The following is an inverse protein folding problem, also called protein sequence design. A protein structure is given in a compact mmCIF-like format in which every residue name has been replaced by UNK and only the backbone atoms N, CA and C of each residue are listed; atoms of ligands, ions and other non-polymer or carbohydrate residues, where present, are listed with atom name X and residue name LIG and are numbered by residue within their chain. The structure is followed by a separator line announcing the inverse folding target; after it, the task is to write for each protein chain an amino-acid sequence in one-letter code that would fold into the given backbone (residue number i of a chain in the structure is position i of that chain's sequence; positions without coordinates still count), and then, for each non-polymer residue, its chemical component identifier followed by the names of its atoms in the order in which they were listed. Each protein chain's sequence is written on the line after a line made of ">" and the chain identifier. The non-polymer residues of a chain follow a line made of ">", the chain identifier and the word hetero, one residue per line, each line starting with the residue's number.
data_IF_043749567437
#
_entry.id   IF_043749567437
#
_cell.length_a   1.000
_cell.length_b   1.000
_cell.length_c   1.000
_cell.angle_alpha   90.00
_cell.angle_beta   90.00
_cell.angle_gamma   90.00
#
_symmetry.space_group_name_H-M   'P 1'
#
loop_
_entity.id
_entity.type
_entity.pdbx_description
1 polymer ?
#
# COMPACT_ATOMS: atom_id res chain seq x y z
N UNK A 1 -7.15 -11.36 -27.26
CA UNK A 1 -6.32 -12.49 -25.93
C UNK A 1 -6.17 -12.25 -25.12
N UNK A 2 -6.26 -13.04 -23.73
CA UNK A 2 -5.59 -12.29 -22.30
C UNK A 2 -4.59 -12.51 -21.90
N UNK A 3 -4.00 -11.02 -22.15
CA UNK A 3 -2.53 -11.06 -21.04
C UNK A 3 -2.56 -10.60 -19.47
N UNK A 4 -1.82 -11.09 -18.69
CA UNK A 4 -1.21 -11.27 -17.42
C UNK A 4 -0.43 -9.92 -17.25
N UNK A 5 0.02 -9.03 -16.33
CA UNK A 5 1.18 -8.73 -15.57
C UNK A 5 0.84 -8.82 -13.95
N UNK A 6 2.09 -9.02 -13.44
CA UNK A 6 2.59 -9.70 -12.39
C UNK A 6 3.11 -8.09 -12.12
N UNK A 7 2.94 -7.42 -10.74
CA UNK A 7 3.67 -5.78 -9.86
C UNK A 7 4.01 -6.41 -8.85
N UNK A 8 5.20 -5.80 -8.27
CA UNK A 8 6.13 -6.00 -6.76
C UNK A 8 5.85 -4.71 -6.48
N UNK A 9 5.59 -4.25 -5.29
CA UNK A 9 5.66 -2.74 -4.24
C UNK A 9 6.31 -3.14 -3.13
N UNK A 10 7.19 -2.07 -2.90
CA UNK A 10 7.60 -1.98 -1.15
C UNK A 10 7.92 -0.55 -0.70
N UNK A 11 7.48 -0.24 0.28
CA UNK A 11 7.47 0.63 0.92
C UNK A 11 8.18 0.60 2.74
N UNK A 12 8.82 1.46 2.91
CA UNK A 12 9.05 1.50 4.68
C UNK A 12 9.15 3.12 5.39
N UNK A 13 8.74 3.23 6.10
CA UNK A 13 8.41 4.58 6.85
C UNK A 13 9.24 4.51 8.33
N UNK A 14 9.76 5.29 9.16
CA UNK A 14 10.11 5.53 10.42
C UNK A 14 8.83 5.44 11.20
N UNK A 15 9.05 4.97 12.20
CA UNK A 15 7.78 5.13 13.32
C UNK A 15 8.09 6.42 14.86
N UNK A 16 7.44 7.82 14.41
CA UNK A 16 7.80 8.74 15.58
C UNK A 16 6.38 8.77 16.07
N UNK A 17 7.01 9.86 17.41
CA UNK A 17 5.57 9.86 17.93
C UNK A 17 4.88 11.25 17.53
N UNK A 18 3.64 11.80 17.89
CA UNK A 18 2.96 12.79 17.58
C UNK A 18 2.29 12.34 16.16
N UNK A 19 2.15 11.17 15.56
CA UNK A 19 1.56 11.37 14.15
C UNK A 19 0.43 9.64 14.38
N UNK A 20 -0.62 10.03 13.40
CA UNK A 20 -1.42 8.79 13.65
C UNK A 20 -0.70 7.78 12.57
N UNK A 21 -1.10 6.63 13.10
CA UNK A 21 -0.55 5.58 12.27
C UNK A 21 -2.21 4.82 11.45
N UNK A 22 -1.48 5.31 10.22
CA UNK A 22 -2.61 4.79 8.75
C UNK A 22 -1.98 3.65 8.33
N UNK A 23 -2.55 2.65 8.06
CA UNK A 23 -2.28 1.55 7.44
C UNK A 23 -3.41 1.08 6.33
N UNK A 24 -3.18 0.44 5.33
CA UNK A 24 -4.27 0.22 4.42
C UNK A 24 -5.47 0.72 4.26
N UNK A 25 -5.31 2.37 4.51
CA UNK A 25 -6.70 2.95 4.57
C UNK A 25 -7.07 3.20 5.68
N UNK A 26 -6.81 2.89 7.00
CA UNK A 26 -7.46 2.30 8.37
C UNK A 26 -6.11 3.19 9.37
N UNK A 27 -7.28 4.16 9.92
CA UNK A 27 -6.57 4.46 10.99
C UNK A 27 -6.50 3.62 12.62
N UNK A 28 -5.09 3.15 12.87
CA UNK A 28 -4.72 2.29 13.82
C UNK A 28 -4.46 2.75 15.13
N UNK A 29 -5.01 2.39 16.10
CA UNK A 29 -5.13 2.72 17.66
C UNK A 29 -3.27 2.07 18.02
N UNK A 30 -2.26 3.74 18.03
CA UNK A 30 -0.81 3.26 18.78
C UNK A 30 -0.43 4.74 19.03
N UNK A 31 0.62 4.27 19.55
CA UNK A 31 1.56 5.71 20.53
C UNK A 31 2.32 6.15 19.90
N UNK A 32 2.40 5.59 18.50
CA UNK A 32 3.52 6.38 17.36
C UNK A 32 2.53 6.34 15.62
N UNK A 33 3.11 6.70 14.85
CA UNK A 33 2.32 6.76 13.59
C UNK A 33 3.82 6.74 12.85
N UNK A 34 3.77 6.87 11.27
CA UNK A 34 4.51 6.83 10.23
C UNK A 34 5.03 8.07 9.84
N UNK A 35 6.66 8.40 9.67
CA UNK A 35 6.71 9.30 9.28
C UNK A 35 6.48 9.80 7.69
N UNK A 36 6.70 10.77 7.21
CA UNK A 36 6.84 10.80 5.73
C UNK A 36 6.36 12.00 5.03
N UNK A 37 5.85 12.53 3.68
CA UNK A 37 5.48 13.49 3.55
C UNK A 37 3.82 13.37 3.08
N UNK A 38 3.48 12.35 2.77
CA UNK A 38 2.07 12.38 3.00
C UNK A 38 1.47 11.57 4.18
N UNK A 39 0.24 10.67 4.48
CA UNK A 39 -0.24 10.12 5.38
C UNK A 39 1.30 8.79 6.03
N UNK A 40 1.77 8.79 5.37
CA UNK A 40 3.14 7.85 5.06
C UNK A 40 1.96 6.18 5.26
N UNK A 41 0.77 5.97 4.54
CA UNK A 41 0.57 4.05 4.72
C UNK A 41 1.13 3.58 3.45
N UNK A 42 2.11 3.22 4.19
CA UNK A 42 3.27 2.01 3.59
C UNK A 42 2.42 0.66 2.77
N UNK A 43 1.81 0.30 3.16
CA UNK A 43 0.25 -0.87 2.49
C UNK A 43 0.10 0.10 1.64
N UNK A 44 -0.87 0.77 1.31
CA UNK A 44 -1.40 1.38 -0.13
C UNK A 44 -0.22 2.27 -1.11
N UNK A 45 0.60 2.38 -0.68
CA UNK A 45 2.30 2.98 -1.31
C UNK A 45 2.79 1.95 -2.10
N UNK A 46 2.67 0.33 -1.14
CA UNK A 46 2.98 -0.29 -1.62
C UNK A 46 2.39 -1.20 -2.65
N UNK A 47 1.03 -1.17 -2.47
CA UNK A 47 -0.45 -1.55 -3.93
C UNK A 47 -0.47 -0.21 -4.87
N UNK A 48 0.50 0.82 -4.63
CA UNK A 48 0.45 1.64 -5.78
C UNK A 48 1.62 1.71 -6.63
N UNK A 49 2.76 0.79 -6.11
CA UNK A 49 3.94 0.76 -6.98
C UNK A 49 3.54 -0.76 -7.87
N UNK A 50 3.40 -1.78 -7.29
CA UNK A 50 2.89 -3.03 -7.17
C UNK A 50 1.96 -2.92 -8.69
N UNK A 51 1.02 -2.14 -8.71
CA UNK A 51 0.17 -1.74 -9.75
C UNK A 51 1.09 -0.78 -11.15
N UNK A 52 1.26 0.01 -10.48
CA UNK A 52 2.42 0.91 -11.49
C UNK A 52 3.46 0.14 -12.39
N UNK A 53 4.05 -0.59 -11.55
CA UNK A 53 4.64 -1.56 -11.73
C UNK A 53 4.53 -2.58 -13.01
N UNK A 54 3.60 -3.64 -12.76
CA UNK A 54 2.78 -4.08 -13.37
C UNK A 54 2.36 -3.72 -14.60
N UNK A 55 2.04 -2.53 -14.70
CA UNK A 55 1.46 -1.45 -16.23
C UNK A 55 2.50 -0.93 -16.52
N UNK A 56 4.01 -1.15 -16.59
CA UNK A 56 5.41 -0.42 -16.69
C UNK A 56 5.00 1.42 -16.87
N UNK A 57 4.52 1.72 -15.88
CA UNK A 57 4.10 3.07 -15.38
C UNK A 57 5.28 4.24 -14.60
N UNK A 58 6.54 2.90 -14.10
CA UNK A 58 7.50 3.60 -13.45
C UNK A 58 7.18 3.02 -12.17
N UNK A 59 7.00 4.73 -10.76
CA UNK A 59 6.75 4.42 -9.65
C UNK A 59 6.00 5.65 -8.89
N UNK A 60 5.42 5.19 -7.30
CA UNK A 60 5.12 6.47 -7.22
C UNK A 60 5.49 7.55 -7.17
N UNK A 61 7.01 7.46 -6.71
CA UNK A 61 8.28 9.06 -6.82
C UNK A 61 7.41 9.63 -8.10
N UNK A 62 7.13 8.89 -9.28
CA UNK A 62 7.31 9.74 -10.94
C UNK A 62 5.83 10.69 -10.54
N UNK A 63 5.31 9.44 -9.97
CA UNK A 63 3.84 10.62 -10.53
C UNK A 63 3.46 11.24 -9.51
N UNK A 64 3.92 11.19 -8.06
CA UNK A 64 3.90 11.98 -6.68
C UNK A 64 4.91 12.30 -5.82
N UNK A 65 6.02 13.13 -6.66
CA UNK A 65 6.93 13.93 -6.38
C UNK A 65 7.14 13.92 -5.02
N UNK A 66 7.67 13.25 -3.80
CA UNK A 66 7.88 13.62 -2.68
C UNK A 66 8.22 15.34 -1.98
N UNK A 67 8.62 15.88 -2.89
CA UNK A 67 9.54 17.50 -2.91
C UNK A 67 7.98 18.52 -3.51
N UNK A 68 7.22 17.98 -4.02
CA UNK A 68 5.86 18.83 -4.48
C UNK A 68 4.94 19.05 -3.25
N UNK A 69 5.14 20.62 -3.45
CA UNK A 69 4.14 20.55 -1.51
C UNK A 69 2.24 20.06 -2.19
N UNK A 70 1.71 19.96 -3.36
CA UNK A 70 0.65 19.23 -3.64
C UNK A 70 0.59 18.31 -2.80
N UNK A 71 1.63 17.39 -2.55
CA UNK A 71 0.68 16.13 -2.15
C UNK A 71 1.48 16.24 -0.55
N UNK A 72 1.84 17.22 0.30
CA UNK A 72 2.34 17.49 1.48
C UNK A 72 0.41 17.34 2.27
N UNK A 73 0.94 15.93 2.95
CA UNK A 73 -0.12 15.46 3.94
C UNK A 73 -1.20 15.07 2.97
N UNK A 74 -0.91 14.22 2.24
CA UNK A 74 -1.95 14.01 1.18
C UNK A 74 -2.57 12.68 1.48
N UNK A 75 -3.42 11.78 1.35
CA UNK A 75 -3.86 11.01 1.91
C UNK A 75 -3.71 9.99 0.76
N UNK A 76 -3.56 8.81 0.90
CA UNK A 76 -2.91 7.77 0.36
C UNK A 76 -4.00 7.21 -0.54
N UNK A 77 -5.32 7.70 0.39
CA UNK A 77 -6.62 6.74 -0.46
C UNK A 77 -6.55 7.38 -1.66
N UNK A 78 -6.43 8.02 -1.79
CA UNK A 78 -6.57 9.38 -3.00
C UNK A 78 -5.63 8.78 -3.97
N UNK A 79 -4.51 8.96 -3.46
CA UNK A 79 -3.43 8.29 -4.27
C UNK A 79 -3.34 6.75 -5.02
N UNK A 80 -3.88 5.91 -4.05
CA UNK A 80 -4.23 4.63 -4.81
C UNK A 80 -5.49 4.80 -5.89
N UNK A 81 -6.65 5.59 -5.48
CA UNK A 81 -7.42 5.85 -6.55
C UNK A 81 -6.83 6.27 -8.28
N UNK A 82 -6.37 7.04 -8.03
CA UNK A 82 -5.46 8.09 -8.73
C UNK A 82 -4.68 7.27 -9.71
N UNK A 83 -3.80 6.10 -8.87
CA UNK A 83 -2.95 5.43 -9.50
C UNK A 83 -4.10 3.83 -10.23
N UNK A 84 -5.03 3.95 -9.40
CA UNK A 84 -5.85 2.95 -10.45
C UNK A 84 -6.29 2.84 -11.48
N UNK A 85 -6.85 4.66 -11.74
CA UNK A 85 -7.05 4.85 -12.91
C UNK A 85 -6.43 4.95 -13.95
N UNK A 86 -4.95 5.79 -13.82
CA UNK A 86 -3.98 5.46 -14.74
C UNK A 86 -3.38 4.28 -15.37
N UNK A 87 -3.43 2.95 -14.56
CA UNK A 87 -3.53 1.97 -15.10
C UNK A 87 -4.55 1.17 -15.75
N UNK A 88 -5.61 1.85 -15.29
CA UNK A 88 -6.80 1.44 -16.84
C UNK A 88 -6.91 2.02 -17.96
N UNK A 89 -6.90 3.33 -17.71
CA UNK A 89 -6.31 4.07 -18.67
C UNK A 89 -4.77 3.37 -19.47
N UNK A 90 -4.35 2.60 -19.50
CA UNK A 90 -2.80 2.26 -19.98
C UNK A 90 -3.73 0.36 -20.82
N UNK A 91 -5.16 0.19 -20.74
CA UNK A 91 -5.46 -0.92 -20.73
C UNK A 91 -5.91 -1.75 -19.82
N UNK A 92 -5.32 -1.67 -18.46
CA UNK A 92 -4.92 -2.94 -17.74
C UNK A 92 -6.15 -2.67 -16.18
N UNK A 93 -7.39 -2.79 -16.55
CA UNK A 93 -8.85 -2.56 -15.53
C UNK A 93 -9.31 -3.40 -14.80
N UNK A 94 -8.84 -4.63 -15.07
CA UNK A 94 -8.87 -5.79 -13.93
C UNK A 94 -7.50 -6.07 -13.12
N UNK A 95 -8.45 -6.59 -12.01
CA UNK A 95 -6.88 -6.95 -10.80
C UNK A 95 -7.70 -8.03 -10.62
N UNK A 96 -6.86 -8.88 -10.71
CA UNK A 96 -7.04 -10.64 -10.68
C UNK A 96 -7.02 -10.40 -8.70
N UNK A 97 -5.74 -10.07 -8.68
CA UNK A 97 -5.81 -10.29 -6.83
C UNK A 97 -4.47 -9.34 -6.23
N UNK A 98 -4.68 -9.19 -5.50
CA UNK A 98 -3.46 -8.18 -4.41
C UNK A 98 -3.06 -8.89 -3.12
N UNK A 99 -1.84 -9.17 -3.25
CA UNK A 99 -0.95 -9.79 -1.54
C UNK A 99 0.04 -9.14 -0.95
N UNK A 100 -0.84 -8.32 0.30
CA UNK A 100 0.39 -7.74 1.40
C UNK A 100 0.61 -8.63 2.74
N UNK A 101 1.72 -8.22 2.30
CA UNK A 101 2.36 -8.84 3.91
C UNK A 101 2.99 -7.40 4.69
N UNK A 102 2.63 -7.35 5.79
CA UNK A 102 2.89 -6.13 6.66
C UNK A 102 4.44 -6.51 7.47
N UNK A 103 5.23 -5.82 7.86
CA UNK A 103 6.41 -6.26 8.74
C UNK A 103 6.41 -5.67 9.36
N UNK A 104 5.79 -5.42 10.97
CA UNK A 104 5.83 -4.57 12.12
C UNK A 104 6.07 -5.54 13.51
N UNK A 105 6.56 -5.05 14.45
CA UNK A 105 6.85 -5.52 15.75
C UNK A 105 5.95 -5.07 16.44
N UNK A 106 5.34 -4.09 16.40
CA UNK A 106 4.18 -3.73 17.20
C UNK A 106 3.64 -2.42 16.08
N UNK A 107 2.11 -2.04 16.36
CA UNK A 107 1.07 -2.64 17.21
C UNK A 107 1.07 -4.54 16.14
N UNK A 108 -0.02 -5.32 17.68
CA UNK A 108 -0.27 -6.47 16.43
C UNK A 108 -1.54 -6.08 15.76
N UNK A 109 -1.76 -6.25 14.45
CA UNK A 109 -2.76 -5.99 13.13
C UNK A 109 -3.29 -7.10 13.06
N UNK A 110 -3.93 -8.04 13.83
CA UNK A 110 -4.23 -8.99 13.67
C UNK A 110 -5.95 -8.52 13.60
N UNK A 111 -6.50 -7.71 14.12
CA UNK A 111 -7.54 -7.17 14.22
C UNK A 111 -8.13 -6.14 13.21
N UNK A 112 -6.86 -5.72 12.73
CA UNK A 112 -7.41 -4.83 11.73
C UNK A 112 -6.90 -4.93 10.25
N UNK A 113 -6.54 -6.79 9.85
CA UNK A 113 -6.27 -7.56 8.67
C UNK A 113 -7.54 -6.67 7.66
N UNK A 114 -9.22 -7.46 8.29
CA UNK A 114 -10.27 -7.48 7.47
C UNK A 114 -10.27 -6.37 7.58
N UNK A 115 -10.22 -5.25 8.13
CA UNK A 115 -10.94 -3.90 7.95
C UNK A 115 -9.97 -3.09 6.80
N UNK A 116 -8.61 -3.09 6.82
CA UNK A 116 -7.43 -3.08 5.71
C UNK A 116 -8.02 -3.91 4.66
N UNK A 117 -8.41 -4.87 4.29
CA UNK A 117 -8.69 -5.74 3.22
C UNK A 117 -9.91 -5.21 2.55
N UNK A 118 -11.43 -4.78 3.28
CA UNK A 118 -12.22 -4.19 2.62
C UNK A 118 -12.03 -3.10 2.25
N UNK A 119 -11.54 -2.06 3.05
CA UNK A 119 -11.22 -0.52 2.71
C UNK A 119 -10.52 -0.53 1.47
N UNK A 120 -9.13 -1.49 0.91
CA UNK A 120 -8.43 -1.54 -0.06
C UNK A 120 -9.69 -2.26 -1.55
N UNK A 121 -10.58 -3.31 -0.89
CA UNK A 121 -11.55 -3.66 -1.86
C UNK A 121 -12.33 -2.51 -2.18
N UNK A 122 -12.92 -1.76 -1.48
CA UNK A 122 -13.63 -0.48 -1.42
C UNK A 122 -13.23 0.65 -2.39
N UNK A 123 -11.68 1.09 -2.14
CA UNK A 123 -11.28 2.17 -2.49
C UNK A 123 -10.96 1.36 -4.16
N UNK A 124 -10.68 0.32 -4.49
CA UNK A 124 -10.39 -0.26 -5.85
C UNK A 124 -11.46 -0.62 -6.70
N UNK A 125 -12.60 -1.03 -5.52
CA UNK A 125 -14.06 -1.24 -6.80
C UNK A 125 -13.96 -2.84 -7.21
N UNK A 126 -13.43 -3.40 -5.96
CA UNK A 126 -13.31 -5.45 -6.72
C UNK A 126 -13.73 -5.84 -5.35
N UNK A 127 -13.87 -6.95 -5.55
CA UNK A 127 -14.77 -7.82 -4.79
C UNK A 127 -13.29 -7.82 -3.61
N UNK A 128 -13.50 -8.48 -2.01
CA UNK A 128 -12.75 -8.40 -1.32
C UNK A 128 -11.94 -9.48 -1.03
N UNK A 129 -12.71 -10.94 -1.83
CA UNK A 129 -11.69 -12.00 -1.96
C UNK A 129 -10.74 -11.74 -2.88
N UNK A 130 -10.51 -10.44 -3.45
CA UNK A 130 -9.29 -10.24 -4.11
C UNK A 130 -8.14 -9.52 -3.70
N UNK A 131 -8.34 -9.49 -2.34
CA UNK A 131 -7.36 -8.54 -1.72
C UNK A 131 -6.93 -9.51 -0.45
N UNK A 132 -5.78 -10.11 -0.23
CA UNK A 132 -5.19 -10.45 1.31
C UNK A 132 -4.18 -9.84 2.34
N UNK A 133 -4.40 -9.84 3.10
CA UNK A 133 -3.46 -9.23 4.37
C UNK A 133 -2.67 -10.32 4.47
N UNK A 134 -1.60 -9.73 5.03
CA UNK A 134 -0.95 -10.71 6.01
C UNK A 134 0.21 -9.65 6.59
N UNK A 135 0.50 -9.89 8.13
CA UNK A 135 1.36 -9.20 9.11
C UNK A 135 2.48 -9.86 9.78
N UNK A 136 3.30 -9.91 9.63
CA UNK A 136 4.88 -10.63 10.61
C UNK A 136 5.38 -9.72 11.11
N UNK A 137 6.05 -10.77 12.19
CA UNK A 137 7.28 -9.72 13.15
C UNK A 137 8.68 -10.31 11.88
N UNK A 138 9.54 -8.91 11.94
CA UNK A 138 11.29 -9.66 11.79
C UNK A 138 11.80 -10.37 13.12
N UNK A 139 11.01 -10.92 14.66
CA UNK A 139 11.31 -11.47 15.22
C UNK A 139 12.72 -10.99 15.83
N UNK A 140 12.39 -9.42 16.02
CA UNK A 140 13.57 -8.95 16.92
C UNK A 140 14.69 -8.33 16.03
N UNK A 141 14.42 -8.91 14.63
CA UNK A 141 16.18 -8.45 13.43
C UNK A 141 15.74 -7.08 13.23
N UNK A 142 16.78 -6.56 12.81
CA UNK A 142 17.03 -5.35 12.04
C UNK A 142 16.19 -4.36 12.70
N UNK A 143 15.56 -3.30 11.56
CA UNK A 143 15.10 -1.88 12.30
C UNK A 143 13.84 -2.25 12.38
N UNK A 144 12.80 -2.84 11.55
CA UNK A 144 11.99 -3.27 12.00
C UNK A 144 11.55 -3.99 13.40
N UNK A 145 12.60 -4.75 13.65
CA UNK A 145 12.91 -5.73 14.93
C UNK A 145 12.91 -4.46 16.27
N UNK A 146 13.37 -3.38 15.92
CA UNK A 146 13.80 -2.65 16.83
C UNK A 146 12.88 -1.26 17.17
N UNK A 147 11.62 -1.67 16.24
CA UNK A 147 10.75 -1.07 16.63
C UNK A 147 11.01 0.34 16.05
N UNK A 148 11.79 0.64 14.94
CA UNK A 148 12.10 1.57 13.96
C UNK A 148 10.76 2.18 12.95
N UNK A 149 10.71 1.34 12.52
CA UNK A 149 9.84 1.51 11.41
C UNK A 149 8.89 0.19 11.03
N UNK A 150 7.93 0.78 10.35
CA UNK A 150 6.93 -0.18 9.63
C UNK A 150 7.07 -0.46 8.17
N UNK A 151 7.15 -2.11 7.29
CA UNK A 151 7.18 -1.83 6.18
C UNK A 151 6.09 -2.94 5.53
N UNK A 152 5.74 -2.59 4.67
CA UNK A 152 4.94 -3.22 3.76
C UNK A 152 5.17 -3.64 1.75
N UNK A 153 5.22 -5.09 1.99
CA UNK A 153 5.59 -5.72 0.37
C UNK A 153 4.08 -5.86 -0.11
N UNK A 154 4.02 -5.58 -1.43
CA UNK A 154 2.47 -6.26 -2.20
C UNK A 154 3.36 -6.43 -3.45
N UNK A 155 1.76 -7.78 -4.27
CA UNK A 155 2.20 -8.48 -5.01
C UNK A 155 0.82 -7.84 -5.06
N UNK A 156 0.62 -7.68 -7.07
CA UNK A 156 -0.85 -7.63 -7.61
C UNK A 156 -0.49 -8.02 -8.93
N UNK A 157 -1.63 -9.22 -9.36
CA UNK A 157 -1.65 -9.85 -11.04
C UNK A 157 -2.93 -8.63 -11.31
N UNK A 158 -2.65 -8.18 -12.82
CA UNK A 158 -3.31 -7.31 -13.42
C UNK A 158 -3.59 -7.99 -14.96
N UNK A 159 -4.95 -7.91 -15.37
CA UNK A 159 -5.26 -8.16 -16.40
C UNK A 159 -5.52 -7.51 -17.32
N UNK A 160 -5.47 -7.50 -19.03
CA UNK A 160 -6.11 -6.72 -19.35
C UNK A 160 -7.01 -6.51 -19.85
N UNK A 161 -7.87 -5.56 -20.89
CA UNK A 161 -9.25 -5.10 -20.90
C UNK A 161 -9.84 -6.57 -21.91
N UNK A 162 -9.37 -7.16 -22.58
CA UNK A 162 -9.80 -7.81 -23.37
C UNK A 162 -11.30 -8.57 -23.12
#
# INVERSE_FOLDING_TARGET
>A
MSEYRVGYGYDIHRLITGRKLILGGVEIEFEKGLDGHSDADVVLHAICDAMLGAAALGDIGKHFPPDDPKYKDADSRELLKHVHQKVKECGWSKIENIDVTIMAERPKLTKFKSLMKEKIAELLKIDSSRVNIKATTTEGLGAIGRQEGIAAAAVCLLKNDD
#
